data_IF_700065448732
#
_entry.id   IF_700065448732
#
_cell.length_a   1.000
_cell.length_b   1.000
_cell.length_c   1.000
_cell.angle_alpha   90.00
_cell.angle_beta   90.00
_cell.angle_gamma   90.00
#
_symmetry.space_group_name_H-M   'P 1'
#
loop_
_entity.id
_entity.type
_entity.pdbx_description
1 polymer ?
#
# COMPACT_ATOMS: atom_id res chain seq x y z
N UNK A 1 13.80 -10.32 14.72
CA UNK A 1 14.11 -9.78 13.59
C UNK A 1 12.10 -9.59 13.00
N UNK A 2 11.73 -8.02 12.85
CA UNK A 2 10.58 -7.90 12.38
C UNK A 2 10.80 -7.75 11.08
N UNK A 3 9.85 -8.50 10.45
CA UNK A 3 9.93 -8.64 8.82
C UNK A 3 8.78 -7.25 8.80
N UNK A 4 8.67 -6.43 8.02
CA UNK A 4 8.87 -4.78 7.98
C UNK A 4 7.52 -5.41 6.59
N UNK A 5 6.30 -5.18 7.05
CA UNK A 5 4.97 -5.57 5.84
C UNK A 5 4.87 -4.07 5.61
N UNK A 6 5.01 -3.45 3.96
CA UNK A 6 4.14 -2.33 3.97
C UNK A 6 2.78 -2.76 3.30
N UNK A 7 1.89 -1.29 4.11
CA UNK A 7 0.47 -1.68 3.29
C UNK A 7 0.49 -1.12 2.00
N UNK A 8 -0.12 -1.39 1.02
CA UNK A 8 -0.66 -0.98 -0.52
C UNK A 8 -1.59 -0.85 -1.12
N UNK A 9 -2.33 0.28 -1.56
CA UNK A 9 -3.39 0.44 -1.88
C UNK A 9 -3.76 0.18 -3.48
N UNK A 10 -4.65 -0.57 -4.07
CA UNK A 10 -4.79 0.28 -5.04
C UNK A 10 -6.03 1.18 -5.70
N UNK A 11 -5.12 2.37 -6.21
CA UNK A 11 -5.95 3.70 -6.75
C UNK A 11 -7.19 3.57 -7.42
N UNK A 12 -7.08 2.12 -8.38
CA UNK A 12 -8.27 2.03 -9.18
C UNK A 12 -9.47 1.43 -8.46
N UNK A 13 -9.40 0.58 -7.97
CA UNK A 13 -10.44 0.01 -7.09
C UNK A 13 -10.33 -0.11 -5.65
N UNK A 14 -9.39 0.62 -4.64
CA UNK A 14 -9.75 0.48 -3.13
C UNK A 14 -8.95 -0.25 -2.65
N UNK A 15 -8.53 -1.23 -3.33
CA UNK A 15 -8.44 -2.86 -3.06
C UNK A 15 -6.79 -2.46 -1.34
N UNK A 16 -6.72 -2.88 -0.40
CA UNK A 16 -5.91 -2.63 0.04
C UNK A 16 -5.21 -4.03 0.94
N UNK A 17 -3.98 -4.39 0.77
CA UNK A 17 -3.27 -5.54 1.21
C UNK A 17 -1.82 -4.71 1.70
N UNK A 18 -1.50 -6.07 2.57
CA UNK A 18 0.31 -6.08 3.32
C UNK A 18 0.98 -6.81 2.23
N UNK A 19 2.06 -6.42 2.18
CA UNK A 19 3.32 -6.98 1.55
C UNK A 19 4.29 -6.90 1.84
N UNK A 20 5.52 -7.28 1.38
CA UNK A 20 7.04 -6.85 1.80
C UNK A 20 7.65 -6.43 0.75
N UNK A 21 6.80 -6.43 -0.96
CA UNK A 21 7.60 -5.77 -1.97
C UNK A 21 5.94 -5.69 -2.90
N UNK A 22 6.26 -3.94 -3.02
CA UNK A 22 4.96 -3.82 -4.47
C UNK A 22 5.04 -4.27 -5.16
N UNK A 23 3.93 -5.14 -6.12
CA UNK A 23 3.50 -5.79 -7.00
C UNK A 23 3.36 -4.84 -7.77
N UNK A 24 3.71 -5.90 -9.56
CA UNK A 24 3.46 -4.68 -10.61
C UNK A 24 2.06 -4.80 -10.83
N UNK A 25 1.21 -5.49 -10.44
CA UNK A 25 -0.23 -5.38 -10.33
C UNK A 25 -1.22 -5.53 -9.28
N UNK A 26 -2.12 -5.21 -9.60
CA UNK A 26 -3.20 -5.42 -8.11
C UNK A 26 -3.63 -6.93 -8.39
N UNK A 27 -3.71 -7.68 -7.22
CA UNK A 27 -4.15 -8.53 -7.28
C UNK A 27 -5.77 -8.64 -7.51
N UNK A 28 -6.86 -7.84 -6.96
CA UNK A 28 -7.75 -7.64 -7.44
C UNK A 28 -8.67 -7.56 -8.29
N UNK A 29 -7.77 -6.31 -9.07
CA UNK A 29 -8.35 -6.01 -10.19
C UNK A 29 -7.85 -5.87 -11.55
N UNK A 30 -6.48 -6.48 -11.36
CA UNK A 30 -5.41 -6.80 -12.18
C UNK A 30 -4.92 -5.82 -12.94
N UNK A 31 -5.26 -4.18 -12.51
CA UNK A 31 -4.81 -3.42 -13.36
C UNK A 31 -3.01 -3.11 -12.52
N UNK A 32 -2.31 -2.25 -13.74
CA UNK A 32 -0.62 -2.23 -13.66
C UNK A 32 -0.68 -0.82 -12.77
N UNK A 33 0.66 -0.27 -12.39
CA UNK A 33 0.78 1.12 -11.80
C UNK A 33 0.17 1.65 -10.98
N UNK A 34 -1.11 0.83 -10.92
CA UNK A 34 -2.43 1.41 -9.77
C UNK A 34 -1.78 1.31 -8.24
N UNK A 35 -1.01 0.23 -7.96
CA UNK A 35 -0.63 0.42 -6.51
C UNK A 35 0.48 1.61 -5.87
N UNK A 36 -0.33 2.15 -4.73
CA UNK A 36 0.91 3.16 -3.90
C UNK A 36 0.52 2.38 -2.72
N UNK A 37 1.66 2.88 -1.76
CA UNK A 37 1.81 2.99 -0.50
C UNK A 37 0.77 3.45 0.02
N UNK A 38 0.05 2.70 0.97
CA UNK A 38 -1.08 3.22 2.13
C UNK A 38 -0.71 3.38 3.10
N UNK A 39 -0.73 5.19 3.20
CA UNK A 39 -0.28 5.53 4.94
C UNK A 39 -1.55 5.76 5.32
N UNK A 40 -1.80 5.82 6.73
CA UNK A 40 -2.65 5.93 7.64
C UNK A 40 -2.83 7.54 8.07
N UNK A 41 -3.91 8.27 8.28
CA UNK A 41 -3.86 9.83 8.96
C UNK A 41 -2.85 9.51 10.15
N UNK A 42 -3.10 8.80 10.93
CA UNK A 42 -2.18 8.84 12.00
C UNK A 42 -0.73 8.61 11.63
N UNK A 43 0.07 8.04 10.68
CA UNK A 43 1.42 8.02 10.05
C UNK A 43 1.71 8.96 9.40
N UNK A 44 0.48 9.80 8.61
CA UNK A 44 0.62 11.26 8.11
C UNK A 44 0.92 12.36 9.60
N UNK A 45 0.20 12.28 10.14
CA UNK A 45 0.50 13.25 11.45
C UNK A 45 1.50 12.72 12.08
N UNK A 46 2.20 11.71 12.63
CA UNK A 46 3.39 11.21 13.01
C UNK A 46 4.71 11.94 12.49
N UNK A 47 4.89 12.26 10.83
CA UNK A 47 5.18 12.58 9.92
C UNK A 47 5.65 14.32 10.10
N UNK A 48 4.60 15.03 10.68
CA UNK A 48 4.70 16.27 10.75
C UNK A 48 5.08 17.15 11.92
N UNK A 49 5.60 16.01 12.95
CA UNK A 49 6.06 16.14 14.52
C UNK A 49 7.18 16.64 14.71
#
# INVERSE_FOLDING_TARGET
MGHLMAKFQCTKCNFEFEKERLPWRCPYCAAEGTLGLFKTAQEFLDELQ
#
